data_IF_300739789594
#
_entry.id   IF_300739789594
#
_cell.length_a   1.000
_cell.length_b   1.000
_cell.length_c   1.000
_cell.angle_alpha   90.00
_cell.angle_beta   90.00
_cell.angle_gamma   90.00
#
_symmetry.space_group_name_H-M   'P 1'
#
loop_
_entity.id
_entity.type
_entity.pdbx_description
1 polymer ?
#
# COMPACT_ATOMS: atom_id res chain seq x y z
N UNK A 1 2.39 -6.02 10.03
CA UNK A 1 2.85 -4.78 10.59
C UNK A 1 1.28 -4.38 10.37
N UNK A 2 0.78 -3.65 10.89
CA UNK A 2 -0.17 -2.43 10.27
C UNK A 2 0.13 -1.32 10.04
N UNK A 3 -0.60 -1.04 9.10
CA UNK A 3 -0.22 0.34 8.50
C UNK A 3 -1.69 0.85 7.60
N UNK A 4 -1.62 2.29 7.59
CA UNK A 4 -2.56 2.75 7.05
C UNK A 4 -2.76 3.44 5.74
N UNK A 5 -3.69 2.54 5.16
CA UNK A 5 -4.16 3.86 3.67
C UNK A 5 -3.97 4.99 3.22
N UNK A 6 -3.01 5.75 2.94
CA UNK A 6 -3.30 7.55 2.78
C UNK A 6 -3.67 8.06 1.22
N UNK A 7 -3.06 7.51 0.47
CA UNK A 7 -3.91 7.84 -1.25
C UNK A 7 -3.59 6.18 -2.01
N UNK A 8 -4.70 6.47 -2.66
CA UNK A 8 -5.33 5.00 -3.89
C UNK A 8 -5.02 5.75 -5.27
N UNK A 9 -4.38 4.96 -5.82
CA UNK A 9 -4.66 5.47 -7.45
C UNK A 9 -4.48 4.02 -7.93
N UNK A 10 -5.07 4.22 -9.84
CA UNK A 10 -5.31 2.83 -9.98
C UNK A 10 -4.53 1.67 -9.94
N UNK A 11 -3.50 2.00 -9.93
CA UNK A 11 -2.04 0.76 -9.88
C UNK A 11 -0.96 0.68 -8.56
N UNK A 12 -1.55 2.04 -7.80
CA UNK A 12 -0.84 2.18 -6.38
C UNK A 12 -1.47 2.42 -5.22
N UNK A 13 -1.28 1.37 -3.84
CA UNK A 13 -1.82 1.92 -2.64
C UNK A 13 -1.12 2.71 -1.82
N UNK A 14 -0.83 3.37 -1.27
CA UNK A 14 0.49 3.74 -0.62
C UNK A 14 -0.04 3.81 0.57
N UNK A 15 0.77 3.47 1.68
CA UNK A 15 0.16 3.25 3.16
C UNK A 15 1.43 4.15 3.69
N UNK A 16 1.19 4.13 4.63
CA UNK A 16 1.78 5.02 5.92
C UNK A 16 1.83 4.33 7.30
N UNK A 17 3.23 4.15 7.52
CA UNK A 17 3.42 3.02 8.50
C UNK A 17 3.84 4.07 9.76
N UNK A 18 3.15 3.95 11.01
CA UNK A 18 2.90 5.01 12.34
C UNK A 18 3.43 6.70 12.00
N UNK A 19 2.89 6.95 11.09
CA UNK A 19 2.72 8.22 10.26
C UNK A 19 4.43 9.05 9.61
N UNK A 20 4.98 8.00 9.53
CA UNK A 20 6.45 8.48 9.34
C UNK A 20 6.78 7.79 7.96
N UNK A 21 6.44 6.43 8.11
CA UNK A 21 7.49 5.85 6.96
C UNK A 21 6.31 5.10 5.29
N UNK A 22 6.66 6.33 4.05
CA UNK A 22 5.76 5.64 3.35
C UNK A 22 5.82 3.84 2.89
N UNK A 23 4.95 3.23 2.71
CA UNK A 23 5.00 1.85 2.36
C UNK A 23 4.54 1.61 1.32
N UNK A 24 4.61 1.17 0.08
CA UNK A 24 3.46 0.54 -1.09
C UNK A 24 3.46 -0.96 -1.49
N UNK A 25 2.19 -1.41 -1.93
CA UNK A 25 2.09 -3.05 -2.03
C UNK A 25 3.20 -3.24 -3.07
N UNK A 26 3.92 -4.48 -3.52
CA UNK A 26 3.63 -4.85 -4.64
C UNK A 26 2.94 -4.61 -6.13
N UNK A 27 3.89 -4.48 -7.46
CA UNK A 27 3.05 -4.69 -8.13
C UNK A 27 2.15 -5.56 -8.56
N UNK A 28 2.99 -7.22 -8.58
CA UNK A 28 2.48 -8.17 -9.08
C UNK A 28 1.19 -8.54 -8.05
N UNK A 29 1.00 -7.81 -6.91
CA UNK A 29 -0.68 -8.07 -6.04
C UNK A 29 -1.91 -7.43 -6.41
N UNK A 30 -1.54 -6.56 -7.20
CA UNK A 30 -2.56 -5.48 -8.58
C UNK A 30 -3.27 -6.66 -9.27
N UNK A 31 -2.43 -7.94 -9.86
CA UNK A 31 -3.38 -8.95 -10.64
C UNK A 31 -4.59 -9.40 -10.12
N UNK A 32 -4.82 -9.34 -9.09
CA UNK A 32 -5.69 -10.18 -7.86
C UNK A 32 -6.39 -8.77 -7.30
N UNK A 33 -6.42 -7.71 -7.81
CA UNK A 33 -7.27 -6.64 -7.83
C UNK A 33 -8.04 -6.19 -8.62
N UNK A 34 -9.52 -5.53 -8.07
CA UNK A 34 -10.14 -4.73 -8.98
C UNK A 34 -10.25 -3.44 -8.38
N UNK A 35 -9.59 -2.14 -8.92
CA UNK A 35 -9.80 -0.79 -8.69
C UNK A 35 -11.54 -0.16 -8.89
N UNK A 36 -12.29 -0.21 -8.36
CA UNK A 36 -13.30 0.90 -7.76
C UNK A 36 -13.58 2.05 -8.71
N UNK A 37 -13.10 2.66 -9.68
CA UNK A 37 -12.87 4.10 -10.38
C UNK A 37 -13.83 5.37 -9.34
N UNK A 38 -15.18 4.60 -9.44
CA UNK A 38 -16.25 5.78 -9.18
C UNK A 38 -16.35 6.02 -7.46
N UNK A 39 -15.59 5.22 -6.88
CA UNK A 39 -15.74 5.12 -5.06
C UNK A 39 -14.13 5.10 -4.81
N UNK A 40 -12.95 5.19 -5.61
CA UNK A 40 -11.85 5.39 -5.63
C UNK A 40 -11.09 4.52 -4.23
N UNK A 41 -11.39 3.11 -4.33
CA UNK A 41 -11.23 2.04 -3.76
C UNK A 41 -11.03 0.88 -4.26
N UNK A 42 -9.84 -0.12 -3.76
CA UNK A 42 -9.91 -1.36 -4.22
C UNK A 42 -10.79 -2.47 -3.67
N UNK A 43 -10.67 -3.34 -4.67
CA UNK A 43 -11.91 -5.00 -4.29
C UNK A 43 -10.85 -6.15 -4.46
N UNK A 44 -10.83 -6.57 -3.07
CA UNK A 44 -9.69 -8.02 -3.56
C UNK A 44 -10.50 -9.03 -2.61
N UNK A 45 -11.26 -10.51 -3.63
CA UNK A 45 -11.52 -11.50 -2.25
C UNK A 45 -13.04 -10.97 -1.70
N UNK A 46 -13.87 -10.12 -2.32
CA UNK A 46 -14.75 -9.55 -1.71
C UNK A 46 -14.53 -8.60 -0.75
N UNK A 47 -14.05 -8.15 -0.41
CA UNK A 47 -13.08 -6.91 0.68
C UNK A 47 -12.71 -5.98 -0.21
N UNK A 48 -13.40 -4.54 0.25
CA UNK A 48 -12.75 -3.69 -0.28
C UNK A 48 -11.96 -2.49 0.71
N UNK A 49 -10.91 -1.86 0.13
CA UNK A 49 -9.76 -1.56 1.11
C UNK A 49 -9.61 -0.16 0.57
N UNK A 50 -10.47 0.94 1.22
CA UNK A 50 -10.74 2.26 1.26
C UNK A 50 -9.55 3.27 2.15
N UNK A 51 -9.49 4.55 1.22
CA UNK A 51 -8.79 5.58 2.69
C UNK A 51 -8.71 5.66 3.86
N UNK A 52 -8.20 5.65 4.55
CA UNK A 52 -8.07 5.60 5.83
C UNK A 52 -8.20 4.02 6.52
N UNK A 53 -8.58 3.05 5.82
CA UNK A 53 -8.58 1.11 6.42
C UNK A 53 -6.90 1.25 6.74
N UNK A 54 -7.17 0.55 7.77
CA UNK A 54 -6.07 -0.25 8.69
C UNK A 54 -5.57 -1.72 7.69
N UNK A 55 -4.33 -2.38 7.17
CA UNK A 55 -4.00 -2.98 6.25
C UNK A 55 -3.00 -3.72 7.66
N UNK A 56 -3.10 -4.85 7.39
CA UNK A 56 -2.06 -5.65 7.83
C UNK A 56 -0.70 -6.08 6.56
N UNK A 57 -0.29 -5.77 6.63
CA UNK A 57 1.69 -5.51 5.99
C UNK A 57 2.34 -6.56 6.32
N UNK A 58 3.34 -7.19 4.88
CA UNK A 58 4.46 -7.88 5.51
C UNK A 58 5.70 -7.21 4.90
N UNK A 59 6.57 -7.20 5.03
CA UNK A 59 7.72 -6.15 4.32
C UNK A 59 8.29 -7.29 3.70
N UNK A 60 8.31 -6.92 2.24
CA UNK A 60 9.32 -8.22 1.06
C UNK A 60 10.71 -7.10 1.10
N UNK A 61 10.80 -6.23 1.18
CA UNK A 61 11.89 -5.26 0.91
C UNK A 61 12.08 -3.53 0.93
N UNK A 62 13.00 -3.37 1.89
CA UNK A 62 13.24 -1.71 1.86
C UNK A 62 13.92 -0.96 0.93
N UNK A 63 14.13 -0.01 0.13
CA UNK A 63 14.94 0.94 -0.62
C UNK A 63 15.03 2.29 0.02
N UNK A 64 16.47 2.66 0.00
CA UNK A 64 16.42 3.39 0.46
C UNK A 64 17.71 4.57 -0.48
N UNK A 65 18.12 5.99 -0.45
CA UNK A 65 19.13 6.48 -1.06
C UNK A 65 20.46 6.03 -0.24
N UNK A 66 21.89 6.51 -1.05
CA UNK A 66 22.96 6.25 -0.25
C UNK A 66 23.09 6.78 0.60
N UNK A 67 22.57 8.07 1.08
CA UNK A 67 22.76 8.91 2.57
C UNK A 67 21.33 8.40 3.81
N UNK A 68 20.64 7.39 3.58
CA UNK A 68 19.54 6.58 4.18
C UNK A 68 18.28 7.85 4.10
N UNK A 69 18.20 8.45 3.59
CA UNK A 69 16.78 9.48 3.09
C UNK A 69 16.19 8.57 1.88
N UNK A 70 14.74 8.92 1.54
CA UNK A 70 13.67 8.16 0.80
C UNK A 70 13.63 6.74 1.27
N UNK A 71 13.45 6.62 2.55
CA UNK A 71 13.44 5.00 2.69
C UNK A 71 11.34 4.83 2.09
N UNK A 72 11.58 4.24 1.41
CA UNK A 72 10.18 3.23 1.04
C UNK A 72 10.31 1.72 1.70
N UNK A 73 9.17 1.20 1.49
CA UNK A 73 8.84 -0.12 2.19
C UNK A 73 8.08 -0.42 0.62
N UNK A 74 8.23 -1.43 0.50
CA UNK A 74 7.91 -2.96 -0.41
C UNK A 74 7.23 -4.12 -0.02
N UNK A 75 6.02 -4.12 0.27
CA UNK A 75 5.58 -5.44 0.50
C UNK A 75 4.30 -5.66 0.34
N UNK A 76 3.42 -6.66 0.82
CA UNK A 76 2.29 -7.75 0.50
C UNK A 76 1.69 -7.53 1.63
N UNK A 77 0.35 -8.64 1.52
CA UNK A 77 -0.38 -8.94 3.17
C UNK A 77 -0.02 -9.95 3.62
#
# INVERSE_FOLDING_TARGET
MEAKINKIEPLKIHLDIFGIVEAIFSEDMFKDFHYDSRNNRFRREGKFFSLYDIVLFTIKKITYGDNGANVKVIGYF
#
